data_IF_057196744153
#
_entry.id   IF_057196744153
#
_cell.length_a   1.000
_cell.length_b   1.000
_cell.length_c   1.000
_cell.angle_alpha   90.00
_cell.angle_beta   90.00
_cell.angle_gamma   90.00
#
_symmetry.space_group_name_H-M   'P 1'
#
loop_
_entity.id
_entity.type
_entity.pdbx_description
1 polymer ?
#
# COMPACT_ATOMS: atom_id res chain seq x y z
N UNK A 1 -3.53 1.69 -17.84
CA UNK A 1 -3.06 2.56 -16.76
C UNK A 1 -4.36 3.33 -16.12
N UNK A 2 -3.97 3.65 -14.92
CA UNK A 2 -5.26 3.82 -14.40
C UNK A 2 -4.26 5.49 -12.99
N UNK A 3 -4.84 6.57 -13.00
CA UNK A 3 -4.70 7.87 -12.21
C UNK A 3 -5.28 7.70 -10.83
N UNK A 4 -4.02 7.55 -9.91
CA UNK A 4 -4.16 7.30 -8.00
C UNK A 4 -3.79 8.88 -7.86
N UNK A 5 -4.84 9.49 -7.21
CA UNK A 5 -4.06 11.05 -6.93
C UNK A 5 -4.57 11.12 -5.04
N UNK A 6 -3.67 12.19 -4.53
CA UNK A 6 -4.05 12.56 -3.04
C UNK A 6 -3.63 13.78 -2.79
N UNK A 7 -4.21 14.25 -1.68
CA UNK A 7 -3.37 15.50 -1.68
C UNK A 7 -2.78 15.61 -0.01
N UNK A 8 -1.68 16.06 0.17
CA UNK A 8 -1.21 16.01 1.61
C UNK A 8 -0.59 17.83 1.86
N UNK A 9 -0.89 18.50 2.97
CA UNK A 9 -0.37 19.40 3.32
C UNK A 9 -0.78 20.73 2.07
N UNK A 10 -2.14 20.43 1.78
CA UNK A 10 -2.62 21.26 0.53
C UNK A 10 -1.37 21.13 -0.98
N UNK A 11 -0.75 20.00 -1.35
CA UNK A 11 0.04 19.97 -1.95
C UNK A 11 -1.06 18.35 -3.03
N UNK A 12 -1.53 18.55 -4.37
CA UNK A 12 -1.84 17.42 -4.66
C UNK A 12 -0.49 16.64 -5.57
N UNK A 13 -1.00 15.68 -5.51
CA UNK A 13 0.47 14.29 -5.95
C UNK A 13 -0.70 13.28 -6.68
N UNK A 14 -0.26 12.94 -8.05
CA UNK A 14 -1.07 12.21 -8.97
C UNK A 14 0.30 11.02 -9.84
N UNK A 15 -0.34 9.96 -9.68
CA UNK A 15 0.37 8.76 -10.15
C UNK A 15 -0.34 7.76 -11.32
N UNK A 16 0.21 7.90 -12.07
CA UNK A 16 -0.35 6.82 -12.94
C UNK A 16 0.10 5.66 -12.55
N UNK A 17 -0.75 3.89 -12.69
CA UNK A 17 -0.31 3.01 -12.23
C UNK A 17 -1.37 2.05 -13.43
N UNK A 18 -0.63 0.82 -13.16
CA UNK A 18 -1.24 0.27 -13.82
C UNK A 18 -3.03 -0.65 -13.57
N UNK A 19 -3.86 -1.00 -14.06
CA UNK A 19 -5.27 -0.78 -13.81
C UNK A 19 -5.41 -1.71 -12.19
N UNK A 20 -5.00 -2.92 -12.49
CA UNK A 20 -4.81 -3.50 -10.84
C UNK A 20 -4.54 -3.08 -9.80
N UNK A 21 -3.34 -2.76 -10.32
CA UNK A 21 -2.34 -1.81 -8.89
C UNK A 21 -3.25 -0.68 -8.46
N UNK A 22 -3.30 0.04 -9.48
CA UNK A 22 -4.23 1.26 -9.01
C UNK A 22 -5.46 0.38 -8.21
N UNK A 23 -6.20 -0.45 -8.28
CA UNK A 23 -7.53 -0.66 -7.55
C UNK A 23 -6.96 -1.02 -6.18
N UNK A 24 -5.80 -2.09 -5.99
CA UNK A 24 -5.44 -2.21 -5.18
C UNK A 24 -5.31 -0.85 -3.89
N UNK A 25 -4.48 -0.14 -4.42
CA UNK A 25 -3.84 1.34 -4.24
C UNK A 25 -5.05 1.64 -3.43
N UNK A 26 -5.97 2.37 -4.07
CA UNK A 26 -7.07 2.80 -4.10
C UNK A 26 -7.84 2.25 -2.92
N UNK A 27 -8.09 0.95 -2.80
CA UNK A 27 -8.57 0.49 -1.84
C UNK A 27 -7.93 0.09 -0.11
N UNK A 28 -6.77 0.04 -0.35
CA UNK A 28 -6.00 0.51 1.00
C UNK A 28 -5.77 1.42 1.35
N UNK A 29 -5.87 2.98 0.87
CA UNK A 29 -6.07 3.96 0.79
C UNK A 29 -7.61 4.33 1.38
N UNK A 30 -7.98 3.62 1.06
CA UNK A 30 -9.63 4.07 1.65
C UNK A 30 -9.97 3.08 2.85
N UNK A 31 -9.42 1.97 3.18
CA UNK A 31 -9.18 1.12 4.68
C UNK A 31 -8.26 1.95 5.46
N UNK A 32 -7.45 2.52 5.01
CA UNK A 32 -6.66 3.29 5.93
C UNK A 32 -7.06 4.84 6.66
N UNK A 33 -8.26 5.30 5.72
CA UNK A 33 -8.88 6.35 5.86
C UNK A 33 -8.72 7.76 5.22
N UNK A 34 -7.60 7.48 4.00
CA UNK A 34 -7.13 8.37 3.06
C UNK A 34 -8.06 8.62 1.89
N UNK A 35 -8.50 9.74 1.69
CA UNK A 35 -9.25 10.56 0.62
C UNK A 35 -8.40 10.95 -0.23
N UNK A 36 -8.93 10.63 -1.76
CA UNK A 36 -8.58 11.20 -2.97
C UNK A 36 -9.31 12.33 -3.23
N UNK A 37 -9.91 12.94 -2.43
CA UNK A 37 -11.09 14.47 -2.58
C UNK A 37 -10.43 15.22 -1.55
N UNK A 38 -10.21 14.94 -0.37
CA UNK A 38 -9.58 16.25 0.62
C UNK A 38 -8.26 15.96 0.95
N UNK A 39 -7.40 16.82 1.26
CA UNK A 39 -6.38 16.94 2.10
C UNK A 39 -6.29 15.60 3.17
N UNK A 40 -5.00 15.45 3.31
CA UNK A 40 -5.07 14.43 3.92
C UNK A 40 -3.76 14.51 4.80
N UNK A 41 -3.85 13.79 5.93
CA UNK A 41 -3.14 14.12 7.11
C UNK A 41 -2.00 13.15 7.19
N UNK A 42 -0.44 13.87 6.91
CA UNK A 42 0.67 13.15 6.93
C UNK A 42 0.51 11.59 7.57
N UNK A 43 -0.01 11.56 8.97
CA UNK A 43 0.27 10.67 9.90
C UNK A 43 -0.43 9.24 9.39
N UNK A 44 -1.89 9.56 8.70
CA UNK A 44 -2.46 8.48 8.27
C UNK A 44 -1.57 7.88 7.23
N UNK A 45 -0.89 8.20 6.07
CA UNK A 45 0.35 8.26 5.11
C UNK A 45 0.78 7.07 5.95
N UNK A 46 1.69 7.85 6.74
CA UNK A 46 2.81 7.34 7.69
C UNK A 46 2.45 6.01 8.21
N UNK A 47 1.14 5.72 8.80
CA UNK A 47 0.41 4.61 9.20
C UNK A 47 0.14 3.40 8.04
N UNK A 48 -0.02 4.14 6.74
CA UNK A 48 -0.42 3.19 5.61
C UNK A 48 0.28 2.18 5.63
N UNK A 49 1.52 3.15 5.52
CA UNK A 49 2.95 2.31 4.99
C UNK A 49 3.31 1.60 5.84
N UNK A 50 3.52 1.62 7.21
CA UNK A 50 4.02 0.82 8.34
C UNK A 50 2.80 -0.52 8.49
N UNK A 51 2.17 -0.31 8.06
CA UNK A 51 0.98 -1.59 7.90
C UNK A 51 1.60 -2.39 7.02
N UNK A 52 1.58 -1.72 5.45
CA UNK A 52 2.22 -2.59 4.52
C UNK A 52 3.39 -3.41 4.44
N UNK A 53 4.21 -2.73 5.09
CA UNK A 53 5.85 -3.31 5.15
C UNK A 53 6.16 -3.95 6.13
N UNK A 54 4.62 -4.14 6.90
CA UNK A 54 4.99 -5.32 8.07
C UNK A 54 3.83 -6.62 8.00
N UNK A 55 3.58 -6.28 6.58
CA UNK A 55 2.53 -7.42 5.94
C UNK A 55 3.34 -7.71 4.94
N UNK A 56 4.40 -7.39 4.27
CA UNK A 56 5.43 -7.42 2.99
C UNK A 56 7.10 -8.60 4.36
N UNK A 57 6.88 -8.03 5.58
CA UNK A 57 8.11 -8.33 6.33
C UNK A 57 7.03 -9.80 6.54
N UNK A 58 5.88 -10.14 6.76
CA UNK A 58 5.41 -11.57 7.25
C UNK A 58 5.66 -12.40 6.03
N UNK A 59 4.80 -11.84 4.70
CA UNK A 59 5.00 -12.68 3.89
C UNK A 59 6.52 -12.70 3.26
N UNK A 60 7.26 -12.50 3.95
CA UNK A 60 8.72 -12.70 3.36
C UNK A 60 9.42 -14.09 4.36
N UNK A 61 8.60 -13.51 5.32
CA UNK A 61 9.33 -14.90 6.74
C UNK A 61 7.98 -16.14 6.06
N UNK A 62 6.81 -15.85 5.92
CA UNK A 62 5.94 -17.13 5.21
C UNK A 62 6.43 -18.00 4.05
N UNK A 63 7.60 -17.02 3.13
CA UNK A 63 8.10 -17.95 2.14
C UNK A 63 9.02 -18.37 2.43
N UNK A 64 10.31 -17.91 3.11
CA UNK A 64 11.21 -18.42 3.77
C UNK A 64 11.28 -19.53 4.41
N UNK A 65 9.93 -19.61 5.50
CA UNK A 65 9.57 -21.17 5.62
C UNK A 65 8.93 -21.78 5.19
N UNK A 66 8.54 -22.10 3.99
CA UNK A 66 7.98 -22.34 2.71
C UNK A 66 8.48 -22.95 1.65
N UNK A 67 10.15 -21.98 1.66
CA UNK A 67 11.39 -22.99 0.83
C UNK A 67 11.50 -24.01 1.77
N UNK A 68 11.98 -23.31 3.05
CA UNK A 68 12.94 -24.21 3.73
C UNK A 68 12.13 -25.70 3.68
N UNK A 69 10.80 -26.06 4.25
CA UNK A 69 9.96 -26.95 4.17
C UNK A 69 9.97 -27.83 2.68
N UNK A 70 10.19 -26.98 1.88
CA UNK A 70 10.49 -27.74 0.05
C UNK A 70 11.58 -28.44 0.33
N UNK A 71 12.91 -27.46 1.00
CA UNK A 71 13.97 -28.16 0.62
C UNK A 71 14.73 -29.26 1.42
N UNK A 72 13.81 -29.16 2.29
CA UNK A 72 13.72 -30.32 3.51
C UNK A 72 13.39 -31.65 3.47
N UNK A 73 12.97 -31.80 2.10
CA UNK A 73 12.29 -32.98 0.97
C UNK A 73 13.33 -33.22 0.04
#
# INVERSE_FOLDING_TARGET
>A
MKKVSLSISGKRYEVNLDEEFADFVLEDMKNAGISEELDNQPALLLKAYLKLAYKNSNYEEEIELLIETLDGF
#
